data_IF_751965822504
#
_entry.id   IF_751965822504
#
_cell.length_a   1.000
_cell.length_b   1.000
_cell.length_c   1.000
_cell.angle_alpha   90.00
_cell.angle_beta   90.00
_cell.angle_gamma   90.00
#
_symmetry.space_group_name_H-M   'P 1'
#
loop_
_entity.id
_entity.type
_entity.pdbx_description
1 polymer ?
#
# COMPACT_ATOMS: atom_id res chain seq x y z
N UNK A 1 -33.79 36.50 16.38
CA UNK A 1 -32.17 36.92 16.69
C UNK A 1 -31.89 37.59 14.81
N UNK A 2 -31.72 39.00 15.35
CA UNK A 2 -30.96 39.50 14.32
C UNK A 2 -29.49 39.18 13.72
N UNK A 3 -29.25 38.81 12.23
CA UNK A 3 -28.60 38.40 11.38
C UNK A 3 -27.73 39.87 11.08
N UNK A 4 -26.35 39.23 11.18
CA UNK A 4 -25.27 40.04 10.52
C UNK A 4 -24.02 40.07 11.04
N UNK A 5 -22.77 39.79 10.94
CA UNK A 5 -21.56 39.76 11.67
C UNK A 5 -20.95 40.63 10.79
N UNK A 6 -21.21 41.48 9.99
CA UNK A 6 -20.35 42.12 9.25
C UNK A 6 -19.68 43.49 9.28
N UNK A 7 -20.07 43.50 10.69
CA UNK A 7 -19.55 45.33 11.17
C UNK A 7 -19.05 45.27 12.02
N UNK A 8 -18.23 44.19 12.64
CA UNK A 8 -16.95 43.99 13.99
C UNK A 8 -15.41 43.98 13.71
N UNK A 9 -15.11 44.76 11.79
CA UNK A 9 -14.03 45.02 11.40
C UNK A 9 -13.12 46.05 11.40
N UNK A 10 -14.10 47.55 12.10
CA UNK A 10 -13.47 48.70 11.78
C UNK A 10 -12.96 49.56 13.42
N UNK A 11 -12.92 48.36 14.57
CA UNK A 11 -12.90 48.70 16.14
C UNK A 11 -11.32 47.97 16.19
N UNK A 12 -10.30 48.03 15.28
CA UNK A 12 -9.04 47.56 16.26
C UNK A 12 -7.74 48.40 15.47
N UNK A 13 -7.40 49.71 16.36
CA UNK A 13 -5.86 50.18 15.94
C UNK A 13 -5.61 50.96 17.34
N UNK A 14 -4.25 50.74 17.39
CA UNK A 14 -3.76 50.69 19.30
C UNK A 14 -3.95 52.47 19.99
N UNK A 15 -3.93 52.40 21.10
CA UNK A 15 -3.85 53.38 21.97
C UNK A 15 -2.41 54.08 22.20
N UNK A 16 -2.01 54.74 21.47
CA UNK A 16 -0.22 55.81 21.93
C UNK A 16 -0.47 57.06 22.45
N UNK A 17 0.38 56.80 23.19
CA UNK A 17 0.64 58.35 24.50
C UNK A 17 0.87 59.53 23.63
N UNK A 18 0.44 60.45 24.05
CA UNK A 18 0.76 61.86 24.18
C UNK A 18 0.28 63.00 24.75
N UNK A 19 0.34 63.96 25.81
CA UNK A 19 -0.09 64.92 26.97
C UNK A 19 -0.69 66.37 26.00
N UNK A 20 -1.52 66.08 26.97
CA UNK A 20 -2.55 67.47 27.48
C UNK A 20 -2.46 68.53 26.59
N UNK A 21 -3.95 68.98 26.38
CA UNK A 21 -4.60 70.10 26.45
C UNK A 21 -6.00 69.52 26.50
N UNK A 22 -7.01 70.69 28.08
CA UNK A 22 -7.71 70.21 27.77
C UNK A 22 -9.16 70.86 26.82
N UNK A 23 -9.54 69.78 25.78
CA UNK A 23 -11.25 70.17 25.42
C UNK A 23 -12.12 69.10 25.70
N UNK A 24 -13.09 69.73 26.11
CA UNK A 24 -14.26 68.49 26.80
C UNK A 24 -15.12 67.80 25.22
N UNK A 25 -15.17 66.45 25.13
CA UNK A 25 -15.63 65.90 24.14
C UNK A 25 -16.85 66.45 23.74
N UNK A 26 -17.10 67.01 22.35
CA UNK A 26 -18.13 67.20 22.14
C UNK A 26 -18.95 66.01 22.00
N UNK A 27 -20.28 65.86 22.06
CA UNK A 27 -21.01 65.05 22.18
C UNK A 27 -21.33 65.13 20.24
N UNK A 28 -20.51 63.86 19.61
CA UNK A 28 -20.84 63.64 18.19
C UNK A 28 -22.14 62.67 18.38
N UNK A 29 -23.30 63.35 17.80
CA UNK A 29 -24.35 62.94 17.46
C UNK A 29 -24.05 61.72 16.14
N UNK A 30 -24.57 60.73 16.53
CA UNK A 30 -24.11 59.80 15.28
C UNK A 30 -24.67 60.08 13.94
N UNK A 31 -23.87 60.27 13.02
CA UNK A 31 -24.46 61.04 11.82
C UNK A 31 -25.73 59.70 11.01
N UNK A 32 -25.85 58.69 11.53
CA UNK A 32 -27.31 57.82 11.34
C UNK A 32 -27.67 57.30 12.20
N UNK A 33 -28.95 57.86 12.07
CA UNK A 33 -29.99 56.68 13.72
C UNK A 33 -29.39 55.62 13.21
N UNK A 34 -29.43 54.52 13.71
CA UNK A 34 -29.40 53.22 13.99
C UNK A 34 -30.82 52.34 13.74
N UNK A 35 -31.50 53.54 13.76
CA UNK A 35 -33.49 53.00 13.84
C UNK A 35 -33.70 52.86 11.96
N UNK A 36 -33.10 53.15 11.76
CA UNK A 36 -33.44 53.90 9.73
C UNK A 36 -32.99 52.13 9.03
N UNK A 37 -32.25 51.46 9.91
CA UNK A 37 -31.86 50.13 9.16
C UNK A 37 -33.14 48.74 9.65
N UNK A 38 -33.44 49.23 10.82
CA UNK A 38 -34.64 47.77 11.16
C UNK A 38 -36.16 48.58 10.75
N UNK A 39 -36.21 49.76 10.00
CA UNK A 39 -37.53 49.68 9.49
C UNK A 39 -37.95 49.61 8.02
N UNK A 40 -39.22 48.00 8.48
CA UNK A 40 -39.36 47.52 6.96
C UNK A 40 -39.30 48.97 5.89
N UNK A 41 -38.82 48.29 4.75
CA UNK A 41 -39.02 49.52 3.44
C UNK A 41 -40.69 49.89 3.28
N UNK A 42 -41.54 48.77 3.71
CA UNK A 42 -43.11 50.02 3.49
C UNK A 42 -43.23 51.32 4.72
N UNK A 43 -42.75 51.38 5.55
CA UNK A 43 -42.37 52.46 6.77
C UNK A 43 -41.65 53.59 6.18
N UNK A 44 -40.70 53.55 5.32
CA UNK A 44 -40.25 54.71 4.56
C UNK A 44 -40.69 55.01 3.53
N UNK A 45 -41.63 54.04 2.83
CA UNK A 45 -42.54 54.24 1.39
C UNK A 45 -43.61 55.38 2.25
N UNK A 46 -44.07 55.28 3.35
CA UNK A 46 -45.31 55.34 3.73
C UNK A 46 -44.63 57.09 4.29
N UNK A 47 -43.26 57.62 4.94
CA UNK A 47 -43.41 58.51 5.34
C UNK A 47 -42.80 59.39 4.39
N UNK A 48 -42.26 58.98 2.87
CA UNK A 48 -42.26 59.89 2.05
C UNK A 48 -43.00 60.08 0.57
N UNK A 49 -44.70 59.85 0.63
CA UNK A 49 -45.19 59.14 -0.34
C UNK A 49 -46.60 59.07 0.39
N UNK A 50 -47.56 59.60 0.28
CA UNK A 50 -49.06 59.84 0.55
C UNK A 50 -50.03 58.49 0.32
N UNK A 51 -49.62 57.41 0.49
CA UNK A 51 -50.12 55.86 -0.17
C UNK A 51 -51.51 55.69 0.95
N UNK A 52 -52.40 55.00 0.31
CA UNK A 52 -53.34 54.76 1.53
C UNK A 52 -52.73 53.42 1.84
N UNK A 53 -53.40 53.48 3.50
CA UNK A 53 -53.26 52.09 4.01
C UNK A 53 -53.39 50.72 4.03
N UNK A 54 -54.52 50.38 2.40
CA UNK A 54 -54.02 49.24 2.23
C UNK A 54 -53.43 48.75 0.94
N UNK A 55 -52.55 50.26 0.64
CA UNK A 55 -51.12 49.93 -0.02
C UNK A 55 -50.12 48.95 1.01
N UNK A 56 -50.31 49.32 1.95
CA UNK A 56 -49.07 48.74 3.07
C UNK A 56 -49.40 47.02 3.46
N UNK A 57 -50.57 47.05 3.53
CA UNK A 57 -51.11 45.31 3.35
C UNK A 57 -50.70 44.85 1.84
N UNK A 58 -50.68 45.43 1.30
CA UNK A 58 -50.57 44.85 0.09
C UNK A 58 -48.78 44.84 -0.68
N UNK A 59 -48.01 46.06 0.24
CA UNK A 59 -46.80 45.73 0.05
C UNK A 59 -46.20 44.94 0.55
N UNK A 60 -46.02 44.63 1.69
CA UNK A 60 -45.68 44.11 3.12
C UNK A 60 -46.51 42.33 2.75
N UNK A 61 -47.62 42.32 2.50
CA UNK A 61 -48.13 40.54 2.64
C UNK A 61 -47.95 40.10 0.77
N UNK A 62 -47.70 41.15 -0.28
CA UNK A 62 -47.27 40.24 -1.58
C UNK A 62 -46.04 40.78 -2.31
N UNK A 63 -45.89 42.11 -1.77
CA UNK A 63 -44.58 42.78 -2.96
C UNK A 63 -43.30 42.41 -2.33
N UNK A 64 -43.05 42.51 -0.98
CA UNK A 64 -41.91 42.17 -0.21
C UNK A 64 -41.56 41.04 -0.72
N UNK A 65 -42.77 39.28 -0.14
CA UNK A 65 -42.30 38.15 -0.46
C UNK A 65 -42.14 38.00 -1.91
N UNK A 66 -42.61 38.45 -2.93
CA UNK A 66 -42.39 38.55 -4.53
C UNK A 66 -40.94 38.82 -4.22
N UNK A 67 -40.28 39.82 -4.16
CA UNK A 67 -38.99 40.44 -4.67
C UNK A 67 -38.28 39.53 -4.11
N UNK A 68 -38.41 38.88 -2.99
CA UNK A 68 -37.10 38.25 -2.32
C UNK A 68 -37.19 36.91 -2.96
N UNK A 69 -38.59 36.53 -3.20
CA UNK A 69 -38.44 35.30 -4.40
C UNK A 69 -37.68 35.21 -5.71
N UNK A 70 -38.17 36.70 -6.19
CA UNK A 70 -37.63 37.18 -7.08
C UNK A 70 -36.22 36.89 -7.20
N UNK A 71 -35.38 37.51 -6.44
CA UNK A 71 -33.70 37.49 -5.82
C UNK A 71 -33.31 36.44 -5.82
N UNK A 72 -34.34 35.53 -5.06
CA UNK A 72 -33.56 33.87 -4.53
C UNK A 72 -33.22 33.14 -6.27
N UNK A 73 -34.51 33.20 -7.03
CA UNK A 73 -34.86 32.70 -8.31
C UNK A 73 -33.51 33.43 -9.00
N UNK A 74 -33.20 34.46 -8.74
CA UNK A 74 -32.42 35.08 -9.81
C UNK A 74 -31.06 34.82 -9.64
N UNK A 75 -30.48 34.96 -8.42
CA UNK A 75 -29.44 34.21 -7.78
C UNK A 75 -29.46 33.09 -8.04
N UNK A 76 -30.12 32.11 -8.15
CA UNK A 76 -29.98 30.68 -8.61
C UNK A 76 -29.74 30.40 -9.63
N UNK A 77 -30.22 30.93 -10.18
CA UNK A 77 -30.43 31.47 -12.11
C UNK A 77 -28.90 31.50 -12.64
N UNK A 78 -28.58 32.66 -11.63
CA UNK A 78 -26.96 33.32 -12.17
C UNK A 78 -25.99 32.03 -11.85
N UNK A 79 -26.28 31.84 -10.48
CA UNK A 79 -24.93 30.94 -10.11
C UNK A 79 -24.99 29.60 -10.89
N UNK A 80 -26.29 29.08 -11.40
CA UNK A 80 -26.17 27.97 -12.29
C UNK A 80 -26.11 28.30 -13.48
N UNK A 81 -26.09 29.70 -14.27
CA UNK A 81 -25.14 29.84 -15.47
C UNK A 81 -24.10 30.12 -15.09
N UNK A 82 -23.56 30.64 -14.42
CA UNK A 82 -21.96 30.99 -14.00
C UNK A 82 -21.49 29.24 -13.98
N UNK A 83 -21.97 28.42 -13.28
CA UNK A 83 -21.19 26.97 -12.96
C UNK A 83 -21.32 26.26 -14.46
N UNK A 84 -22.59 26.69 -15.19
CA UNK A 84 -22.80 25.21 -16.98
C UNK A 84 -21.93 26.39 -17.26
N UNK A 85 -21.19 27.09 -17.30
CA UNK A 85 -20.55 28.36 -18.14
C UNK A 85 -18.71 27.80 -17.67
N UNK A 86 -18.57 27.73 -16.72
CA UNK A 86 -17.43 27.52 -15.99
C UNK A 86 -17.15 25.63 -16.53
N UNK A 87 -18.42 24.57 -15.86
CA UNK A 87 -18.12 23.39 -16.70
C UNK A 87 -17.76 23.30 -18.23
N UNK A 88 -18.54 24.07 -19.10
CA UNK A 88 -18.63 24.23 -21.16
C UNK A 88 -16.66 24.60 -20.64
N UNK A 89 -16.47 25.51 -19.71
CA UNK A 89 -15.05 25.38 -20.39
C UNK A 89 -13.94 24.98 -20.07
N UNK A 90 -14.49 23.99 -19.06
CA UNK A 90 -13.37 22.89 -18.54
C UNK A 90 -13.30 22.01 -19.37
N UNK A 91 -14.51 21.17 -19.72
CA UNK A 91 -14.45 20.67 -20.56
C UNK A 91 -13.78 20.74 -22.44
N UNK A 92 -14.28 22.23 -22.76
CA UNK A 92 -13.44 22.45 -23.82
C UNK A 92 -11.58 22.11 -23.91
N UNK A 93 -11.59 22.87 -22.33
CA UNK A 93 -9.76 22.87 -21.84
C UNK A 93 -9.60 20.92 -22.05
N UNK A 94 -10.20 20.25 -21.87
CA UNK A 94 -9.72 18.62 -21.82
C UNK A 94 -10.04 18.16 -23.58
N UNK A 95 -10.96 18.51 -24.03
CA UNK A 95 -10.81 18.59 -25.64
C UNK A 95 -9.49 18.81 -26.44
N UNK A 96 -8.63 19.86 -25.85
CA UNK A 96 -7.00 20.07 -27.05
C UNK A 96 -5.81 19.16 -26.57
N UNK A 97 -5.81 18.49 -27.79
CA UNK A 97 -4.61 18.19 -28.15
C UNK A 97 -3.30 18.89 -27.83
N UNK A 98 -2.52 18.05 -26.85
CA UNK A 98 -1.19 18.82 -26.55
C UNK A 98 -0.02 18.78 -27.95
N UNK A 99 -0.36 19.44 -28.53
CA UNK A 99 1.07 18.75 -29.81
C UNK A 99 1.69 20.34 -29.35
N UNK A 100 3.02 19.59 -28.58
CA UNK A 100 4.18 20.29 -28.77
C UNK A 100 4.59 20.24 -30.30
N UNK A 101 5.40 21.76 -31.08
CA UNK A 101 5.75 21.10 -31.98
C UNK A 101 7.06 20.18 -32.74
N UNK A 102 7.36 19.84 -31.64
CA UNK A 102 8.54 18.77 -31.81
C UNK A 102 8.25 17.43 -32.05
N UNK A 103 7.08 16.70 -32.23
CA UNK A 103 6.25 15.64 -32.29
C UNK A 103 6.15 15.50 -33.88
N UNK A 104 5.70 16.34 -34.70
CA UNK A 104 5.21 16.12 -35.91
C UNK A 104 5.73 15.74 -37.12
N UNK A 105 6.67 15.28 -36.70
CA UNK A 105 7.76 14.14 -37.91
C UNK A 105 8.17 12.85 -37.61
N UNK A 106 7.32 12.00 -36.42
CA UNK A 106 7.08 11.03 -36.88
C UNK A 106 5.86 9.84 -36.33
N UNK A 107 4.75 11.00 -37.36
CA UNK A 107 3.57 10.92 -36.72
C UNK A 107 2.69 10.43 -37.80
N UNK A 108 3.50 9.53 -39.21
CA UNK A 108 2.33 9.64 -40.26
C UNK A 108 2.30 8.25 -40.47
N UNK A 109 2.74 7.20 -39.64
CA UNK A 109 2.94 5.19 -39.55
C UNK A 109 1.01 4.67 -39.13
N UNK A 110 0.42 5.97 -38.27
CA UNK A 110 -0.41 4.45 -37.12
C UNK A 110 -1.93 5.59 -37.23
N UNK A 111 -2.63 5.97 -38.11
CA UNK A 111 -4.15 6.81 -38.03
C UNK A 111 -5.30 6.34 -37.47
N UNK A 112 -5.23 5.41 -37.71
CA UNK A 112 -6.60 4.39 -37.36
C UNK A 112 -7.28 4.44 -35.71
N UNK A 113 -6.04 3.88 -35.17
CA UNK A 113 -6.81 3.18 -33.89
C UNK A 113 -6.47 4.94 -33.02
N UNK A 114 -5.58 6.46 -32.68
CA UNK A 114 -6.06 7.34 -32.30
C UNK A 114 -7.27 8.05 -32.54
N UNK A 115 -7.51 8.26 -33.45
CA UNK A 115 -9.21 8.85 -34.12
C UNK A 115 -9.85 8.41 -32.94
N UNK A 116 -10.40 7.03 -32.97
CA UNK A 116 -11.31 6.24 -32.44
C UNK A 116 -10.85 6.61 -30.55
N UNK A 117 -9.92 7.00 -29.87
CA UNK A 117 -10.00 7.02 -28.87
C UNK A 117 -9.70 8.85 -28.14
N UNK A 118 -9.44 9.22 -28.89
CA UNK A 118 -9.55 10.79 -29.19
C UNK A 118 -11.18 11.21 -28.77
N UNK A 119 -11.81 10.39 -29.43
CA UNK A 119 -13.68 10.69 -30.14
C UNK A 119 -14.24 10.60 -28.74
N UNK A 120 -13.59 8.62 -28.33
CA UNK A 120 -13.81 8.24 -26.94
C UNK A 120 -13.87 8.83 -25.53
N UNK A 121 -12.77 9.71 -25.53
CA UNK A 121 -12.57 10.45 -24.61
C UNK A 121 -13.30 11.98 -24.30
N UNK A 122 -13.69 12.43 -25.65
CA UNK A 122 -14.72 13.53 -25.91
C UNK A 122 -15.80 13.20 -25.61
N UNK A 123 -16.44 12.10 -25.83
CA UNK A 123 -17.83 11.47 -26.03
C UNK A 123 -18.00 11.91 -24.36
N UNK A 124 -17.05 10.39 -23.59
CA UNK A 124 -16.60 10.72 -22.04
C UNK A 124 -16.86 11.94 -21.31
N UNK A 125 -16.21 12.66 -21.74
CA UNK A 125 -16.13 14.53 -21.45
C UNK A 125 -17.50 14.95 -21.23
N UNK A 126 -18.09 14.98 -22.54
CA UNK A 126 -19.25 15.32 -22.68
C UNK A 126 -20.25 15.00 -22.13
N UNK A 127 -20.59 13.31 -21.50
CA UNK A 127 -21.48 12.77 -20.96
C UNK A 127 -21.06 13.18 -19.79
N UNK A 128 -20.28 13.24 -19.08
CA UNK A 128 -19.71 13.58 -17.29
C UNK A 128 -20.04 14.76 -17.38
N UNK A 129 -19.62 16.13 -18.09
CA UNK A 129 -20.30 17.55 -17.99
C UNK A 129 -21.43 17.28 -18.25
N UNK A 130 -22.48 16.64 -18.75
CA UNK A 130 -23.56 17.19 -19.08
C UNK A 130 -24.55 16.09 -17.44
N UNK A 131 -23.71 15.36 -16.80
CA UNK A 131 -24.16 14.92 -15.59
C UNK A 131 -23.51 15.72 -14.21
N UNK A 132 -22.87 15.91 -14.29
CA UNK A 132 -22.29 17.17 -13.39
C UNK A 132 -23.37 18.35 -13.61
N UNK A 133 -23.88 18.93 -14.56
CA UNK A 133 -24.19 20.02 -14.84
C UNK A 133 -25.56 19.37 -14.37
N UNK A 134 -26.09 18.49 -14.41
CA UNK A 134 -27.60 17.95 -14.17
C UNK A 134 -27.62 18.14 -12.38
N UNK A 135 -26.57 17.26 -11.72
CA UNK A 135 -26.69 17.34 -10.44
C UNK A 135 -26.56 18.08 -9.48
N UNK A 136 -25.30 19.36 -10.44
CA UNK A 136 -25.44 20.89 -9.75
C UNK A 136 -26.68 21.61 -9.97
N UNK A 137 -27.46 20.98 -10.92
CA UNK A 137 -28.98 22.40 -10.90
C UNK A 137 -29.92 21.42 -10.11
N UNK A 138 -30.18 20.56 -10.05
CA UNK A 138 -30.46 19.78 -9.07
C UNK A 138 -29.96 20.17 -7.38
N UNK A 139 -29.27 20.10 -6.93
CA UNK A 139 -28.77 21.27 -5.76
C UNK A 139 -29.42 22.47 -5.56
N UNK A 140 -28.95 23.25 -6.75
CA UNK A 140 -29.13 24.64 -6.80
C UNK A 140 -30.37 25.19 -6.69
N UNK A 141 -31.19 24.15 -7.63
CA UNK A 141 -32.98 24.14 -7.51
C UNK A 141 -33.39 24.00 -5.90
N UNK A 142 -32.84 22.59 -5.41
CA UNK A 142 -33.30 22.54 -4.14
C UNK A 142 -33.04 23.55 -3.08
N UNK A 143 -31.75 23.86 -3.21
CA UNK A 143 -31.52 25.03 -2.03
C UNK A 143 -32.53 26.49 -2.23
N UNK A 144 -32.20 26.65 -3.83
CA UNK A 144 -33.85 28.14 -3.75
C UNK A 144 -34.67 27.95 -3.27
N UNK A 145 -35.61 26.14 -3.32
CA UNK A 145 -37.09 26.07 -3.38
C UNK A 145 -36.97 26.08 -1.77
N UNK A 146 -35.52 25.52 -1.23
CA UNK A 146 -35.97 25.98 0.59
C UNK A 146 -35.95 27.08 0.96
N UNK A 147 -35.11 28.69 0.65
CA UNK A 147 -35.03 29.53 0.57
C UNK A 147 -36.39 30.40 0.38
N UNK A 148 -37.17 30.31 -0.78
CA UNK A 148 -38.55 30.93 -1.28
C UNK A 148 -39.44 29.85 -0.31
N UNK A 149 -39.46 28.85 0.10
CA UNK A 149 -40.07 28.27 1.18
C UNK A 149 -40.11 28.67 2.12
N UNK A 150 -38.83 28.89 2.90
CA UNK A 150 -38.84 30.05 4.16
C UNK A 150 -39.33 31.71 4.10
N UNK A 151 -39.23 32.08 3.20
CA UNK A 151 -39.96 33.22 2.52
C UNK A 151 -41.22 33.12 2.93
N UNK A 152 -42.14 32.27 2.83
CA UNK A 152 -43.85 32.37 3.02
C UNK A 152 -43.39 31.81 4.71
N UNK A 153 -42.47 31.45 5.47
CA UNK A 153 -42.87 31.34 6.98
C UNK A 153 -42.96 29.46 6.97
N UNK A 154 -42.64 29.08 5.62
CA UNK A 154 -43.01 27.00 6.36
C UNK A 154 -41.54 26.93 7.09
N UNK A 155 -41.96 25.82 7.38
CA UNK A 155 -40.21 24.98 8.12
C UNK A 155 -39.98 24.52 7.78
N UNK A 156 -38.65 24.58 7.47
CA UNK A 156 -37.53 23.95 6.95
C UNK A 156 -37.17 22.90 7.38
N UNK A 157 -37.06 22.83 8.72
CA UNK A 157 -36.87 21.39 9.61
C UNK A 157 -37.32 20.33 8.77
N UNK A 158 -38.13 19.89 7.88
CA UNK A 158 -38.33 18.85 7.64
C UNK A 158 -37.59 18.49 6.04
N UNK A 159 -37.51 19.60 5.45
CA UNK A 159 -36.71 19.28 4.22
C UNK A 159 -35.18 19.60 4.62
N UNK A 160 -34.86 20.05 5.47
CA UNK A 160 -33.32 19.65 6.21
C UNK A 160 -33.11 18.27 6.84
N UNK A 161 -33.62 18.06 7.68
CA UNK A 161 -33.82 16.45 7.97
C UNK A 161 -34.03 15.71 7.00
N UNK A 162 -34.57 15.24 6.02
CA UNK A 162 -35.13 14.86 4.34
C UNK A 162 -33.65 15.01 3.74
N UNK A 163 -33.19 16.13 3.73
CA UNK A 163 -31.58 16.26 2.80
C UNK A 163 -30.41 15.72 3.38
N UNK A 164 -30.52 16.20 5.15
CA UNK A 164 -29.84 15.40 5.58
C UNK A 164 -29.23 13.40 5.81
N UNK A 165 -30.51 13.19 5.18
CA UNK A 165 -30.91 11.55 5.19
C UNK A 165 -29.91 11.27 4.11
N UNK A 166 -31.03 11.90 3.02
CA UNK A 166 -30.46 11.76 1.39
C UNK A 166 -28.39 12.29 1.39
N UNK A 167 -27.94 13.01 2.09
CA UNK A 167 -26.72 13.53 2.04
C UNK A 167 -25.86 12.53 2.87
N UNK A 168 -26.47 11.44 4.12
CA UNK A 168 -25.51 11.18 4.59
C UNK A 168 -26.01 9.37 3.29
N UNK A 169 -26.67 9.04 2.90
CA UNK A 169 -27.01 8.01 1.84
C UNK A 169 -25.76 8.35 0.26
N UNK A 170 -25.80 9.33 0.38
CA UNK A 170 -25.05 9.87 -0.88
C UNK A 170 -23.62 9.79 -0.83
N UNK A 171 -23.16 9.72 0.85
CA UNK A 171 -22.15 10.10 1.41
C UNK A 171 -21.56 9.12 1.87
N UNK A 172 -22.19 7.72 1.93
CA UNK A 172 -21.55 6.09 2.07
C UNK A 172 -21.45 5.19 0.87
N UNK A 173 -22.27 5.86 -0.26
CA UNK A 173 -22.48 5.69 -1.45
C UNK A 173 -21.10 6.16 -2.47
N UNK A 174 -20.58 7.12 -2.15
CA UNK A 174 -19.44 7.83 -2.45
C UNK A 174 -18.07 7.79 -1.28
N UNK A 175 -17.95 7.17 -0.46
CA UNK A 175 -16.76 6.88 0.39
C UNK A 175 -15.85 6.08 0.04
N UNK A 176 -15.89 4.98 -1.17
CA UNK A 176 -14.76 4.08 -1.46
C UNK A 176 -13.93 5.47 -2.75
N UNK A 177 -15.16 5.83 -3.49
CA UNK A 177 -14.17 7.43 -4.46
C UNK A 177 -13.08 8.31 -3.51
N UNK A 178 -13.73 8.46 -2.63
CA UNK A 178 -12.98 9.47 -1.72
C UNK A 178 -11.65 8.83 -1.08
N UNK A 179 -11.67 7.30 -0.71
CA UNK A 179 -10.65 6.49 -0.18
C UNK A 179 -9.47 6.74 -0.99
N UNK A 180 -10.21 5.85 -2.46
CA UNK A 180 -9.41 5.88 -3.77
C UNK A 180 -8.29 6.92 -3.90
N UNK A 181 -9.21 8.67 -3.92
CA UNK A 181 -8.39 9.47 -4.14
C UNK A 181 -7.65 9.99 -2.96
N UNK A 182 -7.82 10.05 -1.69
CA UNK A 182 -6.80 10.02 -0.46
C UNK A 182 -5.48 9.82 -0.93
N UNK A 183 -5.74 8.33 -0.37
CA UNK A 183 -4.86 7.01 -0.75
C UNK A 183 -4.00 7.40 -1.85
N UNK A 184 -4.29 7.86 -3.11
CA UNK A 184 -3.70 8.04 -4.68
C UNK A 184 -2.97 9.59 -4.36
N UNK A 185 -3.65 10.51 -3.35
CA UNK A 185 -2.42 11.87 -3.21
C UNK A 185 -1.22 11.39 -2.22
N UNK A 186 -1.96 10.50 -1.50
CA UNK A 186 -0.84 10.44 -0.46
C UNK A 186 0.43 9.40 -0.53
N UNK A 187 0.11 8.12 -1.75
CA UNK A 187 1.13 7.83 -2.48
C UNK A 187 2.11 8.52 -3.38
N UNK A 188 1.38 9.88 -4.22
CA UNK A 188 2.06 10.13 -5.07
C UNK A 188 3.11 11.39 -4.09
N UNK A 189 2.69 11.90 -2.77
CA UNK A 189 3.46 12.68 -2.17
C UNK A 189 4.69 12.00 -1.13
N UNK A 190 4.52 10.95 -1.14
CA UNK A 190 5.13 10.22 0.04
C UNK A 190 6.06 9.17 -0.84
N UNK A 191 5.97 9.30 -2.25
CA UNK A 191 6.70 8.66 -3.47
C UNK A 191 6.91 7.34 -3.13
N UNK A 192 5.85 6.30 -2.74
CA UNK A 192 6.07 5.12 -2.50
C UNK A 192 6.08 4.27 -3.63
N UNK A 193 6.23 4.86 -5.03
CA UNK A 193 6.85 4.30 -6.04
C UNK A 193 6.12 4.78 -7.49
N UNK A 194 6.63 4.82 -8.20
CA UNK A 194 6.42 5.04 -9.73
C UNK A 194 6.42 4.30 -10.87
N UNK A 195 6.00 5.01 -12.16
CA UNK A 195 5.67 4.39 -13.22
C UNK A 195 7.07 3.15 -13.62
N UNK A 196 6.92 2.29 -13.91
CA UNK A 196 8.17 1.58 -14.01
C UNK A 196 8.66 0.83 -13.21
N UNK A 197 8.41 1.16 -11.92
CA UNK A 197 8.78 -0.02 -10.96
C UNK A 197 7.82 -1.12 -10.71
N UNK A 198 8.84 -2.15 -10.13
CA UNK A 198 8.35 -3.96 -10.13
C UNK A 198 7.49 -3.42 -8.56
N UNK A 199 6.12 -3.32 -8.46
CA UNK A 199 5.10 -3.62 -7.34
C UNK A 199 4.59 -4.49 -7.38
N UNK A 200 4.38 -5.25 -5.99
CA UNK A 200 3.69 -6.09 -5.12
C UNK A 200 2.69 -5.34 -4.40
N UNK A 201 1.15 -5.45 -4.59
CA UNK A 201 0.11 -4.76 -3.96
C UNK A 201 -1.03 -5.60 -3.52
N UNK A 202 -0.34 -6.61 -3.34
CA UNK A 202 -1.34 -8.13 -2.53
C UNK A 202 -1.96 -8.60 -3.70
N UNK A 203 -2.74 -8.80 -4.53
CA UNK A 203 -3.86 -9.61 -5.59
C UNK A 203 -3.04 -9.26 -6.92
N UNK A 204 -2.08 -8.07 -7.15
CA UNK A 204 -1.51 -8.08 -8.03
C UNK A 204 0.08 -7.06 -8.00
N UNK A 205 0.85 -7.92 -8.95
CA UNK A 205 2.31 -7.97 -8.96
C UNK A 205 2.47 -7.64 -10.09
N UNK A 206 3.32 -6.90 -10.60
CA UNK A 206 3.82 -6.35 -11.57
C UNK A 206 4.52 -5.17 -11.91
N UNK A 207 4.47 -4.54 -12.85
CA UNK A 207 5.36 -3.17 -13.69
C UNK A 207 4.15 -2.40 -13.43
N UNK A 208 4.12 -1.42 -12.64
CA UNK A 208 3.78 -0.03 -12.79
C UNK A 208 3.43 0.82 -14.20
N UNK A 209 2.64 0.92 -15.00
CA UNK A 209 2.26 1.43 -15.97
C UNK A 209 2.14 2.87 -16.42
N UNK A 210 1.21 3.22 -15.08
CA UNK A 210 0.56 4.46 -15.13
C UNK A 210 -0.08 4.72 -13.43
N UNK A 211 -0.07 5.78 -12.82
CA UNK A 211 -0.64 5.62 -11.45
C UNK A 211 -1.64 7.23 -11.88
N UNK A 212 -2.63 7.08 -11.27
CA UNK A 212 -3.94 8.22 -11.38
C UNK A 212 -4.16 8.67 -10.31
N UNK A 213 -5.04 9.57 -10.11
CA UNK A 213 -5.27 10.04 -8.22
C UNK A 213 -6.42 8.89 -7.77
N UNK A 214 -7.14 8.22 -9.17
CA UNK A 214 -7.84 7.03 -8.34
C UNK A 214 -7.26 5.55 -8.82
N UNK A 215 -6.68 5.72 -9.21
CA UNK A 215 -6.50 4.05 -9.87
C UNK A 215 -5.23 3.74 -9.87
N UNK A 216 -4.43 3.12 -10.16
CA UNK A 216 -2.87 2.06 -10.24
C UNK A 216 -2.94 1.25 -11.53
N UNK A 217 -2.34 0.84 -12.23
CA UNK A 217 -2.12 0.34 -13.37
C UNK A 217 -0.81 -0.66 -13.32
N UNK A 218 -0.90 -1.87 -13.15
CA UNK A 218 -0.01 -2.71 -13.35
C UNK A 218 0.13 -3.72 -14.12
N UNK A 219 1.08 -4.08 -14.87
CA UNK A 219 0.89 -5.06 -15.82
C UNK A 219 2.05 -6.61 -15.70
N UNK A 220 1.37 -7.34 -15.13
CA UNK A 220 1.79 -8.79 -14.56
C UNK A 220 2.87 -9.16 -15.59
N UNK A 221 3.84 -10.62 -15.23
CA UNK A 221 4.74 -11.27 -16.25
C UNK A 221 4.16 -11.64 -17.45
N UNK A 222 2.40 -12.51 -16.66
CA UNK A 222 1.65 -12.98 -18.15
C UNK A 222 1.04 -12.22 -19.04
N UNK A 223 1.11 -10.70 -18.69
CA UNK A 223 0.72 -9.75 -19.60
C UNK A 223 -0.57 -9.07 -19.16
N UNK A 224 -1.00 -9.65 -18.48
CA UNK A 224 -2.10 -9.47 -18.02
C UNK A 224 -2.37 -7.34 -17.30
N UNK A 225 -3.15 -6.34 -17.32
CA UNK A 225 -3.36 -4.87 -17.40
C UNK A 225 -4.26 -5.12 -16.02
N UNK A 226 -3.88 -4.91 -14.77
CA UNK A 226 -4.65 -4.64 -13.32
C UNK A 226 -5.12 -3.39 -13.43
N UNK A 227 -6.19 -3.08 -13.41
CA UNK A 227 -7.23 -1.76 -12.98
C UNK A 227 -6.83 -1.61 -11.53
N UNK A 228 -5.97 -1.70 -10.28
CA UNK A 228 -6.45 -1.32 -8.45
C UNK A 228 -6.49 0.11 -8.15
N UNK A 229 -8.26 0.16 -7.83
CA UNK A 229 -8.50 1.21 -6.97
C UNK A 229 -7.40 1.36 -6.05
N UNK A 230 -6.68 2.68 -6.09
CA UNK A 230 -5.86 3.28 -4.92
C UNK A 230 -6.63 2.97 -3.22
N UNK A 231 -7.71 2.76 -3.16
CA UNK A 231 -8.23 3.01 -1.92
C UNK A 231 -8.06 1.25 -1.07
N UNK A 232 -7.88 0.13 -2.16
CA UNK A 232 -7.44 -0.85 -1.95
C UNK A 232 -6.33 -1.30 -1.79
N UNK A 233 -5.56 -0.42 -1.86
CA UNK A 233 -4.02 -0.46 -1.56
C UNK A 233 -3.52 -0.41 -0.37
N UNK A 234 -3.75 -1.27 0.83
CA UNK A 234 -3.48 -1.13 2.09
C UNK A 234 -1.82 -1.16 2.26
N UNK A 235 -1.03 -2.13 1.42
CA UNK A 235 0.33 -2.28 1.53
C UNK A 235 0.76 -2.31 -0.05
N UNK A 236 2.20 -2.12 0.06
CA UNK A 236 2.49 -2.00 -1.18
C UNK A 236 4.08 -2.52 -1.11
N UNK A 237 4.63 -3.43 -1.52
CA UNK A 237 5.93 -3.69 -1.37
C UNK A 237 6.33 -2.96 -3.08
N UNK A 238 7.88 -2.34 -2.59
CA UNK A 238 8.15 -1.94 -4.15
C UNK A 238 8.97 -2.71 -4.21
N UNK A 239 9.65 -4.07 -5.22
CA UNK A 239 10.57 -4.48 -5.41
C UNK A 239 11.64 -4.12 -6.53
N UNK A 240 11.65 -2.81 -6.72
CA UNK A 240 12.65 -1.80 -7.46
C UNK A 240 12.83 -0.66 -6.79
N UNK A 241 12.71 -0.39 -5.67
CA UNK A 241 13.52 0.65 -5.05
C UNK A 241 14.74 0.28 -4.24
N UNK A 242 15.60 1.42 -4.39
CA UNK A 242 17.18 1.72 -3.90
C UNK A 242 18.05 -0.11 -4.03
N UNK A 243 17.65 -1.17 -3.74
CA UNK A 243 18.40 -2.18 -3.71
C UNK A 243 17.02 -3.17 -4.10
N UNK A 244 17.59 -4.11 -4.49
CA UNK A 244 17.15 -5.65 -4.37
C UNK A 244 17.96 -6.89 -4.57
N UNK A 245 17.32 -7.57 -3.89
CA UNK A 245 18.27 -9.17 -3.68
C UNK A 245 17.72 -10.00 -4.43
N UNK A 246 18.19 -10.70 -5.01
CA UNK A 246 18.60 -11.88 -5.56
C UNK A 246 18.58 -13.32 -4.35
N UNK A 247 17.67 -14.02 -4.01
CA UNK A 247 17.87 -15.29 -3.11
C UNK A 247 17.48 -16.55 -4.28
N UNK A 248 18.69 -17.35 -4.23
CA UNK A 248 18.65 -18.41 -4.90
C UNK A 248 18.85 -19.42 -3.56
N UNK A 249 17.99 -20.66 -3.52
CA UNK A 249 17.92 -21.77 -2.96
C UNK A 249 18.37 -23.04 -3.86
N UNK A 250 19.66 -23.41 -3.26
CA UNK A 250 19.85 -24.82 -4.30
C UNK A 250 20.04 -25.87 -3.34
N UNK A 251 19.54 -27.11 -4.38
CA UNK A 251 19.23 -28.02 -3.60
C UNK A 251 19.91 -29.02 -3.68
N UNK A 252 21.37 -29.98 -2.88
CA UNK A 252 21.98 -30.75 -2.77
C UNK A 252 21.71 -31.93 -2.24
N UNK A 253 21.87 -33.19 -2.64
CA UNK A 253 21.63 -34.65 -2.23
C UNK A 253 21.96 -34.57 -0.50
N UNK A 254 21.12 -35.46 0.14
CA UNK A 254 22.06 -35.62 1.41
C UNK A 254 23.69 -36.89 1.75
N UNK A 255 23.85 -36.88 1.15
CA UNK A 255 25.04 -37.64 0.69
C UNK A 255 26.44 -36.58 0.42
N UNK A 256 25.55 -35.20 -0.11
CA UNK A 256 26.44 -34.63 -0.66
C UNK A 256 27.55 -33.54 0.88
N UNK A 257 28.34 -32.77 0.21
CA UNK A 257 29.00 -32.67 1.41
C UNK A 257 29.05 -31.13 1.16
N UNK A 258 28.41 -30.91 2.11
CA UNK A 258 27.67 -29.24 2.44
C UNK A 258 28.67 -28.28 2.68
N UNK A 259 29.89 -28.14 3.22
CA UNK A 259 30.29 -27.30 3.35
C UNK A 259 31.26 -27.13 1.46
N UNK A 260 31.68 -28.10 1.08
CA UNK A 260 32.16 -28.42 -0.50
C UNK A 260 31.22 -27.51 -1.47
N UNK A 261 29.86 -27.69 -0.94
CA UNK A 261 28.58 -27.39 -2.17
C UNK A 261 28.72 -25.93 -1.70
N UNK A 262 28.82 -25.45 -0.46
CA UNK A 262 28.28 -23.86 -0.21
C UNK A 262 29.34 -23.40 -0.83
N UNK A 263 30.58 -24.11 -0.88
CA UNK A 263 32.13 -23.30 -1.31
C UNK A 263 32.19 -22.88 -2.58
N UNK A 264 31.96 -23.68 -3.56
CA UNK A 264 31.68 -23.80 -4.59
C UNK A 264 30.79 -23.25 -5.00
N UNK A 265 28.76 -22.94 -4.71
CA UNK A 265 28.42 -21.90 -5.04
C UNK A 265 28.78 -20.61 -4.87
N UNK A 266 29.55 -20.02 -3.48
CA UNK A 266 30.05 -19.01 -3.34
C UNK A 266 31.00 -18.83 -4.23
N UNK A 267 31.98 -19.37 -4.55
CA UNK A 267 32.85 -19.36 -5.62
C UNK A 267 32.55 -18.67 -6.99
N UNK A 268 31.33 -19.77 -7.53
CA UNK A 268 30.72 -19.39 -8.42
C UNK A 268 29.93 -17.97 -8.78
N UNK A 269 29.57 -17.32 -7.85
CA UNK A 269 29.15 -16.11 -7.46
C UNK A 269 30.02 -15.20 -7.41
N UNK A 270 31.15 -15.30 -6.67
CA UNK A 270 32.28 -14.02 -6.42
C UNK A 270 32.72 -14.08 -7.76
N UNK A 271 33.04 -14.80 -8.35
CA UNK A 271 33.79 -14.76 -9.72
C UNK A 271 32.67 -14.35 -10.60
N UNK A 272 31.41 -14.40 -10.98
CA UNK A 272 30.95 -13.43 -11.49
C UNK A 272 29.69 -12.46 -11.15
N UNK A 273 30.35 -12.15 -9.86
CA UNK A 273 30.18 -10.33 -9.14
C UNK A 273 31.58 -9.75 -9.73
N UNK A 274 32.90 -10.30 -10.29
CA UNK A 274 33.89 -9.29 -10.76
C UNK A 274 33.88 -9.19 -11.98
N UNK A 275 33.34 -10.24 -12.79
CA UNK A 275 33.00 -9.80 -14.37
C UNK A 275 32.80 -8.38 -14.49
N UNK A 276 33.44 -7.61 -15.60
CA UNK A 276 33.11 -6.45 -16.44
C UNK A 276 31.88 -6.10 -16.39
N UNK A 277 31.04 -7.45 -16.89
CA UNK A 277 29.53 -7.24 -17.33
C UNK A 277 28.95 -7.15 -16.32
N UNK A 278 29.04 -7.74 -15.28
CA UNK A 278 28.02 -7.67 -14.01
C UNK A 278 28.46 -6.78 -13.05
N UNK A 279 29.95 -6.73 -12.45
CA UNK A 279 30.18 -5.90 -11.15
C UNK A 279 29.56 -4.20 -10.66
N UNK A 280 28.83 -4.31 -12.08
CA UNK A 280 28.15 -2.75 -12.04
C UNK A 280 26.59 -3.27 -11.41
N UNK A 281 25.88 -4.05 -11.52
CA UNK A 281 24.92 -4.87 -11.00
C UNK A 281 24.86 -5.49 -9.46
N UNK A 282 25.98 -5.96 -9.29
CA UNK A 282 26.49 -6.53 -7.78
C UNK A 282 26.62 -5.36 -6.77
N UNK A 283 25.66 -4.38 -6.01
CA UNK A 283 26.01 -4.07 -4.50
C UNK A 283 26.87 -4.12 -3.66
N UNK A 284 26.78 -5.42 -3.43
CA UNK A 284 27.70 -5.96 -1.77
C UNK A 284 28.29 -7.83 -2.83
N UNK A 285 28.79 -8.17 -1.79
CA UNK A 285 29.71 -9.52 -1.91
C UNK A 285 28.38 -10.64 -1.71
N UNK A 286 28.17 -11.61 -2.87
CA UNK A 286 27.76 -12.29 -2.36
C UNK A 286 27.38 -13.52 -1.23
N UNK A 287 26.53 -13.11 -0.40
CA UNK A 287 26.56 -14.37 1.00
C UNK A 287 26.27 -15.62 0.96
N UNK A 288 26.65 -16.41 1.43
CA UNK A 288 26.29 -17.64 1.47
C UNK A 288 26.00 -18.07 2.97
N UNK A 289 24.20 -18.17 3.31
CA UNK A 289 23.57 -17.75 4.32
C UNK A 289 23.22 -19.31 4.95
N UNK A 290 23.85 -20.72 4.52
CA UNK A 290 24.10 -21.78 4.70
C UNK A 290 22.56 -22.61 4.67
N UNK A 291 22.68 -23.55 5.19
CA UNK A 291 21.32 -24.73 5.37
C UNK A 291 20.12 -23.80 5.47
N UNK A 292 19.30 -23.65 4.75
CA UNK A 292 17.42 -23.00 5.28
C UNK A 292 16.48 -24.23 5.48
N UNK A 293 16.68 -25.42 5.22
CA UNK A 293 15.68 -26.73 4.75
C UNK A 293 16.47 -27.49 4.42
N UNK A 294 16.05 -28.51 5.71
CA UNK A 294 16.00 -30.18 5.31
C UNK A 294 15.26 -30.93 4.78
N UNK A 295 15.12 -30.85 3.53
CA UNK A 295 13.40 -31.47 2.71
C UNK A 295 13.80 -32.94 3.07
N UNK A 296 12.50 -33.49 1.96
CA UNK A 296 12.18 -34.94 1.93
C UNK A 296 14.14 -35.37 1.26
N UNK A 297 14.12 -35.37 0.46
CA UNK A 297 15.14 -35.92 -0.42
C UNK A 297 16.60 -34.77 -1.14
N UNK A 298 16.33 -33.43 -0.47
CA UNK A 298 17.17 -32.48 -0.38
C UNK A 298 17.89 -32.15 0.45
N UNK A 299 19.02 -31.28 0.99
CA UNK A 299 19.86 -30.02 1.71
C UNK A 299 19.26 -28.84 1.04
N UNK A 300 18.75 -28.16 1.47
CA UNK A 300 18.90 -25.98 0.65
C UNK A 300 19.78 -25.20 1.06
N UNK A 301 20.46 -25.03 0.22
CA UNK A 301 21.43 -23.99 0.66
C UNK A 301 20.91 -22.69 0.21
N UNK A 302 21.35 -21.56 0.83
CA UNK A 302 20.72 -20.71 0.35
C UNK A 302 21.97 -19.60 0.00
N UNK A 303 22.35 -18.50 -0.93
CA UNK A 303 22.73 -17.67 -1.69
C UNK A 303 21.81 -16.57 -1.34
N UNK A 304 22.44 -15.45 -1.04
CA UNK A 304 21.69 -13.81 -1.26
C UNK A 304 23.08 -12.71 -1.27
N UNK A 305 22.07 -12.41 -3.01
CA UNK A 305 22.94 -11.40 -3.48
C UNK A 305 22.12 -9.99 -3.53
N UNK A 306 22.80 -8.70 -2.84
CA UNK A 306 22.45 -7.44 -3.08
C UNK A 306 22.90 -6.98 -4.69
N UNK A 307 21.25 -6.75 -5.61
CA UNK A 307 21.55 -6.07 -6.95
C UNK A 307 20.97 -4.88 -6.45
N UNK A 308 21.64 -4.19 -8.06
CA UNK A 308 20.58 -2.91 -8.35
C UNK A 308 19.09 -3.51 -8.63
N UNK A 309 18.20 -2.45 -8.47
CA UNK A 309 17.18 -3.19 -8.56
C UNK A 309 16.15 -3.27 -10.33
N UNK A 310 15.57 -4.49 -10.02
CA UNK A 310 14.94 -4.54 -11.34
C UNK A 310 15.95 -5.82 -12.25
N UNK A 311 16.92 -6.04 -11.42
CA UNK A 311 18.38 -7.10 -11.66
C UNK A 311 18.33 -8.32 -11.46
N UNK A 312 17.55 -8.22 -10.13
CA UNK A 312 17.77 -9.67 -9.08
C UNK A 312 17.14 -10.92 -9.71
N UNK A 313 16.51 -10.77 -10.63
CA UNK A 313 15.94 -11.70 -11.70
C UNK A 313 16.75 -12.34 -12.94
N UNK A 314 17.41 -11.59 -13.26
CA UNK A 314 18.32 -11.38 -14.37
C UNK A 314 19.71 -12.12 -14.09
N UNK A 315 20.49 -11.67 -12.68
CA UNK A 315 21.54 -12.16 -12.39
C UNK A 315 21.03 -13.92 -11.20
N UNK A 316 19.95 -13.71 -10.88
CA UNK A 316 19.40 -14.70 -10.29
C UNK A 316 18.88 -16.13 -11.06
N UNK A 317 18.89 -16.30 -12.76
CA UNK A 317 18.69 -16.84 -13.29
C UNK A 317 20.38 -17.64 -14.23
N UNK A 318 20.92 -16.20 -14.12
CA UNK A 318 22.50 -16.68 -14.63
C UNK A 318 23.32 -17.32 -13.80
N UNK A 319 22.87 -17.06 -12.23
CA UNK A 319 23.77 -17.84 -11.72
C UNK A 319 23.71 -19.45 -11.05
N UNK A 320 21.60 -19.68 -11.17
CA UNK A 320 21.04 -20.99 -11.73
C UNK A 320 22.09 -21.79 -12.18
N UNK A 321 21.70 -21.28 -13.88
CA UNK A 321 22.81 -22.10 -14.92
C UNK A 321 23.69 -22.04 -14.67
N UNK A 322 25.09 -20.83 -14.50
CA UNK A 322 26.40 -21.20 -13.51
C UNK A 322 26.68 -22.61 -12.88
N UNK A 323 26.17 -22.24 -11.63
CA UNK A 323 25.78 -23.13 -10.24
C UNK A 323 25.83 -24.78 -11.10
N UNK A 324 24.31 -24.92 -11.74
CA UNK A 324 23.99 -26.22 -12.59
C UNK A 324 25.81 -26.34 -12.99
N UNK A 325 26.65 -25.95 -14.64
CA UNK A 325 27.51 -25.95 -15.00
C UNK A 325 28.82 -26.61 -14.20
N UNK A 326 28.13 -25.59 -12.72
CA UNK A 326 29.80 -26.20 -11.66
C UNK A 326 29.71 -27.25 -11.05
N UNK A 327 28.48 -27.16 -10.27
CA UNK A 327 27.80 -29.08 -9.83
C UNK A 327 28.06 -30.21 -10.76
N UNK A 328 27.93 -30.18 -12.33
CA UNK A 328 28.11 -30.92 -13.61
C UNK A 328 29.99 -31.32 -13.55
N UNK A 329 30.56 -30.59 -13.02
CA UNK A 329 32.24 -30.17 -13.20
C UNK A 329 32.43 -31.03 -11.86
N UNK A 330 31.89 -30.75 -10.87
CA UNK A 330 32.35 -31.51 -9.39
C UNK A 330 32.11 -32.72 -9.53
N UNK A 331 30.85 -32.83 -9.58
CA UNK A 331 30.19 -34.32 -9.75
C UNK A 331 29.42 -34.66 -8.37
N UNK A 332 28.47 -33.47 -8.16
CA UNK A 332 27.99 -32.73 -7.09
C UNK A 332 26.61 -33.61 -7.92
N UNK A 333 26.17 -34.24 -7.00
CA UNK A 333 24.73 -34.84 -7.36
C UNK A 333 23.26 -33.79 -6.55
N UNK A 334 22.33 -33.52 -7.74
CA UNK A 334 21.47 -32.50 -7.83
C UNK A 334 20.18 -33.69 -7.23
N UNK A 335 19.35 -34.03 -5.65
CA UNK A 335 18.95 -34.32 -5.83
C UNK A 335 17.65 -35.09 -6.54
N UNK A 336 17.47 -36.59 -6.34
CA UNK A 336 16.52 -37.21 -7.47
C UNK A 336 15.29 -37.30 -5.69
N UNK A 337 14.02 -37.64 -5.95
CA UNK A 337 13.20 -38.20 -5.14
C UNK A 337 13.87 -39.21 -4.68
N UNK A 338 14.32 -39.51 -3.33
CA UNK A 338 14.06 -40.98 -2.71
C UNK A 338 13.24 -41.85 -2.07
N UNK A 339 13.31 -43.14 -2.67
CA UNK A 339 12.26 -43.71 -2.25
C UNK A 339 12.34 -45.47 -1.29
N UNK A 340 12.63 -45.48 -0.14
CA UNK A 340 12.94 -46.97 0.18
C UNK A 340 10.95 -47.15 0.07
N UNK A 341 11.17 -48.59 -0.82
CA UNK A 341 10.15 -49.93 -0.89
C UNK A 341 10.61 -50.66 -0.27
N UNK A 342 9.59 -51.02 0.99
CA UNK A 342 9.31 -52.38 1.44
C UNK A 342 8.65 -53.30 1.01
N UNK A 343 9.29 -54.33 0.29
CA UNK A 343 8.81 -55.37 -0.54
C UNK A 343 8.45 -56.68 0.78
N UNK A 344 7.02 -56.89 0.67
CA UNK A 344 6.46 -58.16 1.69
C UNK A 344 6.40 -58.61 0.29
N UNK A 345 6.48 -59.63 0.79
CA UNK A 345 6.47 -61.60 0.11
C UNK A 345 5.88 -62.27 0.74
N UNK A 346 4.28 -62.65 -0.29
CA UNK A 346 3.72 -63.78 0.88
C UNK A 346 4.31 -65.10 0.72
N UNK A 347 5.31 -65.42 -0.54
CA UNK A 347 6.06 -66.62 -0.32
C UNK A 347 6.92 -67.06 -0.24
N UNK A 348 7.72 -67.48 1.01
CA UNK A 348 8.94 -67.38 1.25
C UNK A 348 9.63 -68.02 -0.05
N UNK A 349 11.16 -66.90 -0.66
CA UNK A 349 12.01 -66.90 -0.97
C UNK A 349 12.25 -68.13 -0.77
N UNK A 350 12.31 -69.04 -1.67
CA UNK A 350 13.33 -70.34 -2.04
C UNK A 350 14.71 -69.63 -2.34
N UNK A 351 15.24 -69.19 -1.70
CA UNK A 351 17.11 -68.64 -2.07
C UNK A 351 17.47 -70.29 -1.80
N UNK A 352 17.95 -71.04 -3.36
CA UNK A 352 18.67 -71.65 -2.67
C UNK A 352 19.96 -71.53 -1.65
N UNK A 353 20.14 -72.33 -0.72
CA UNK A 353 21.21 -72.20 0.54
C UNK A 353 22.82 -71.31 0.18
N UNK A 354 22.40 -71.17 -1.28
CA UNK A 354 23.80 -70.51 -2.04
C UNK A 354 23.57 -69.34 -1.94
N UNK A 355 22.32 -68.91 -2.52
CA UNK A 355 22.01 -67.00 -3.18
C UNK A 355 21.17 -66.47 -1.64
N UNK A 356 20.91 -67.35 -0.22
CA UNK A 356 20.28 -66.50 0.62
C UNK A 356 21.51 -65.86 1.42
N UNK A 357 22.96 -66.16 0.82
CA UNK A 357 24.43 -65.72 1.80
C UNK A 357 24.32 -64.58 1.12
N UNK A 358 24.00 -64.05 -0.40
CA UNK A 358 24.19 -63.18 -0.84
C UNK A 358 23.50 -61.80 -0.75
N UNK A 359 22.30 -62.17 -0.45
CA UNK A 359 20.90 -61.28 -0.06
C UNK A 359 21.05 -61.26 1.51
N UNK A 360 22.39 -60.71 2.04
CA UNK A 360 22.20 -60.13 3.72
C UNK A 360 21.57 -58.45 2.92
N UNK A 361 20.67 -57.99 4.28
CA UNK A 361 20.32 -56.99 4.00
C UNK A 361 21.25 -56.02 4.45
N UNK A 362 21.96 -54.99 3.62
CA UNK A 362 22.66 -53.92 3.84
C UNK A 362 22.31 -53.37 5.49
N UNK A 363 23.30 -54.01 6.21
CA UNK A 363 23.00 -53.10 7.61
C UNK A 363 23.58 -51.89 7.51
N UNK A 364 23.09 -50.95 7.70
CA UNK A 364 23.58 -49.85 7.31
C UNK A 364 24.85 -49.04 7.97
N UNK A 365 25.74 -48.94 7.54
CA UNK A 365 26.98 -48.66 7.73
C UNK A 365 26.76 -48.37 9.05
N UNK A 366 26.79 -48.32 10.37
CA UNK A 366 27.36 -48.11 11.88
C UNK A 366 27.45 -46.37 11.87
N UNK A 367 26.56 -45.28 12.39
CA UNK A 367 26.30 -44.08 12.10
C UNK A 367 27.59 -44.21 13.32
N UNK A 368 28.32 -42.81 13.05
CA UNK A 368 29.32 -42.41 14.17
C UNK A 368 28.97 -42.26 15.60
N UNK A 369 27.60 -42.06 15.95
CA UNK A 369 26.87 -41.89 17.06
C UNK A 369 26.74 -43.88 17.98
N UNK A 370 26.10 -44.57 16.97
CA UNK A 370 26.19 -46.18 16.90
C UNK A 370 28.02 -46.72 17.18
N UNK A 371 29.04 -46.44 16.76
CA UNK A 371 29.84 -46.64 16.98
C UNK A 371 30.49 -46.18 17.86
N UNK A 372 30.63 -44.96 18.63
CA UNK A 372 30.95 -44.37 19.66
C UNK A 372 30.02 -44.70 20.97
N UNK A 373 28.45 -44.88 20.84
CA UNK A 373 27.54 -45.21 21.89
C UNK A 373 28.09 -47.14 21.82
N UNK A 374 28.63 -47.87 21.26
CA UNK A 374 29.21 -49.18 21.65
C UNK A 374 30.73 -49.25 21.99
N UNK A 375 31.49 -48.17 21.36
CA UNK A 375 32.75 -48.17 22.04
C UNK A 375 32.41 -47.31 23.65
N UNK A 376 31.87 -46.99 24.06
CA UNK A 376 31.47 -46.24 25.28
C UNK A 376 31.13 -47.89 25.83
N UNK A 377 29.92 -48.53 25.70
CA UNK A 377 29.78 -49.38 26.62
C UNK A 377 30.33 -50.60 26.70
N UNK A 378 31.73 -50.45 25.83
CA UNK A 378 32.42 -51.84 25.84
C UNK A 378 33.70 -51.68 26.21
N UNK A 379 33.29 -50.22 27.27
CA UNK A 379 34.73 -49.93 27.85
C UNK A 379 36.01 -49.74 27.71
N UNK A 380 36.19 -49.26 26.18
CA UNK A 380 37.45 -48.96 25.97
C UNK A 380 37.65 -47.45 25.94
N UNK A 381 38.62 -47.55 26.98
CA UNK A 381 39.33 -46.29 27.47
C UNK A 381 40.17 -45.19 26.36
N UNK A 382 40.09 -45.91 25.09
CA UNK A 382 40.86 -45.46 23.70
C UNK A 382 39.29 -44.70 23.04
N UNK A 383 38.49 -44.87 22.72
CA UNK A 383 37.22 -44.08 22.06
C UNK A 383 37.14 -42.71 22.79
N UNK A 384 37.47 -41.70 24.02
CA UNK A 384 36.71 -40.54 24.31
C UNK A 384 36.62 -39.82 23.44
N UNK A 385 37.72 -39.71 22.33
CA UNK A 385 37.59 -38.35 21.12
C UNK A 385 36.35 -38.26 19.84
N UNK A 386 36.05 -39.34 19.83
CA UNK A 386 34.74 -39.32 18.67
C UNK A 386 33.77 -38.93 18.78
N UNK A 387 33.49 -38.62 20.57
CA UNK A 387 31.96 -37.95 20.89
C UNK A 387 32.16 -36.39 20.85
N UNK A 388 33.71 -36.18 21.29
CA UNK A 388 34.04 -35.03 22.17
C UNK A 388 34.25 -34.20 20.68
N UNK A 389 34.52 -34.55 19.81
CA UNK A 389 34.83 -33.92 18.12
C UNK A 389 33.32 -33.60 18.11
N UNK A 390 32.13 -34.32 17.81
CA UNK A 390 30.50 -33.61 17.60
C UNK A 390 30.27 -32.82 18.56
N UNK A 391 30.88 -32.25 19.10
CA UNK A 391 30.55 -30.79 20.24
C UNK A 391 30.87 -30.04 19.66
N UNK A 392 29.99 -28.89 19.73
CA UNK A 392 30.67 -27.48 19.37
C UNK A 392 32.13 -26.84 19.93
N UNK A 393 32.74 -26.38 19.64
CA UNK A 393 34.24 -26.26 20.69
C UNK A 393 34.14 -25.35 21.82
N UNK A 394 32.91 -24.22 21.99
CA UNK A 394 32.90 -24.15 23.13
C UNK A 394 32.80 -24.90 24.34
N UNK A 395 32.16 -26.58 24.09
CA UNK A 395 31.57 -27.27 25.43
C UNK A 395 33.15 -27.81 25.66
N UNK A 396 34.21 -27.66 24.87
CA UNK A 396 35.60 -28.78 25.19
C UNK A 396 36.33 -28.16 26.38
N UNK A 397 35.84 -27.21 27.09
CA UNK A 397 37.09 -25.94 27.85
C UNK A 397 36.22 -26.17 28.86
N UNK A 398 35.11 -26.46 29.19
CA UNK A 398 33.93 -26.45 30.67
C UNK A 398 34.70 -27.93 31.92
N UNK A 399 35.43 -27.50 32.85
CA UNK A 399 35.95 -28.65 33.65
C UNK A 399 34.89 -28.91 34.33
N UNK A 400 34.83 -30.56 34.39
CA UNK A 400 33.64 -31.25 34.62
C UNK A 400 33.08 -30.94 35.66
N UNK A 401 31.76 -30.42 35.90
CA UNK A 401 31.37 -29.95 36.87
C UNK A 401 29.99 -31.04 37.67
N UNK A 402 30.74 -32.57 38.08
CA UNK A 402 29.91 -33.74 38.23
C UNK A 402 30.39 -34.80 38.94
N UNK A 403 31.54 -34.42 39.97
CA UNK A 403 31.76 -36.02 40.90
C UNK A 403 31.81 -35.79 42.51
N UNK A 404 31.23 -34.60 42.92
CA UNK A 404 31.03 -34.34 44.48
C UNK A 404 30.02 -33.83 44.82
N UNK A 405 29.02 -34.93 44.75
CA UNK A 405 27.51 -34.93 45.41
C UNK A 405 26.95 -36.13 45.55
N UNK A 406 27.83 -37.10 45.61
CA UNK A 406 27.77 -38.51 45.86
C UNK A 406 28.49 -38.99 46.79
N UNK A 407 28.82 -38.15 47.79
CA UNK A 407 29.91 -38.55 48.96
C UNK A 407 29.35 -38.15 50.46
N UNK A 408 27.87 -38.16 50.58
CA UNK A 408 27.33 -37.82 52.08
C UNK A 408 25.95 -38.44 52.31
N UNK A 409 25.82 -39.08 51.69
CA UNK A 409 24.22 -40.31 52.17
C UNK A 409 24.43 -41.69 52.58
N UNK A 410 25.51 -41.64 53.30
CA UNK A 410 25.78 -43.33 54.32
C UNK A 410 26.19 -43.45 55.49
N UNK A 411 25.27 -42.91 56.35
CA UNK A 411 25.33 -42.87 57.69
C UNK A 411 24.14 -43.29 58.68
N UNK A 412 24.27 -44.88 58.74
CA UNK A 412 23.43 -45.56 59.57
C UNK A 412 21.92 -44.60 60.23
N UNK A 413 20.59 -45.68 59.94
CA UNK A 413 19.45 -46.20 60.78
C UNK A 413 20.07 -47.44 62.00
N UNK A 414 20.11 -47.31 62.69
CA UNK A 414 19.79 -48.30 63.99
C UNK A 414 19.03 -47.75 64.26
N UNK A 415 17.91 -49.57 64.76
CA UNK A 415 16.70 -48.87 65.07
C UNK A 415 16.86 -49.44 66.71
N UNK A 416 16.63 -48.60 67.54
CA UNK A 416 15.77 -48.36 68.75
C UNK A 416 15.15 -47.74 69.66
N UNK A 417 13.52 -48.45 70.09
CA UNK A 417 12.67 -47.65 70.88
C UNK A 417 13.25 -46.57 71.48
N UNK A 418 11.91 -45.29 71.35
CA UNK A 418 11.15 -45.01 72.46
C UNK A 418 10.48 -44.30 72.37
#
# INVERSE_FOLDING_TARGET
>A
MPRSPLLLLALDAPNDAGEGTGEEPVPHEPLFDPEIIDRPFAEWLQQNTDLPDWSIGLIENAVEPAFQVALIVLIAWSVLWLSRRALRRAVVQVKKPDDGPRRRRQRAATGEGRASYSERRAQRADALGALASSVLGVVIWAVALSMVLGTFGISLGPLIAGAGIVGIAVGFGAQDLVSDFLSGVFMLIEDQYGVGDVVNVGEATGVVEGVTLRTTRIRDVEGTLWHVPNGEIRRVGNMSQEWARALLDVSVAYGADVDVAADLIRRVASEMAHEPDYEALFLDEPEMWGVQTLGNDSVDLRLVIKTRPGEQWAIGRELRRRIKNAFDVADMEIPFPQRTVWLRTEQPLALGDEQAATFRSPVPPETRLQRAVRASKQGDTGAPNELADLLPTDERDRPAMGAELAASSSGGEDPEAR
#
